data_IF_164934642205
#
_entry.id   IF_164934642205
#
_cell.length_a   1.000
_cell.length_b   1.000
_cell.length_c   1.000
_cell.angle_alpha   90.00
_cell.angle_beta   90.00
_cell.angle_gamma   90.00
#
_symmetry.space_group_name_H-M   'P 1'
#
loop_
_entity.id
_entity.type
_entity.pdbx_description
1 polymer ?
#
# COMPACT_ATOMS: atom_id res chain seq x y z
N UNK A 1 0.51 1.26 -16.63
CA UNK A 1 1.40 1.14 -14.95
C UNK A 1 0.38 1.88 -14.00
N UNK A 2 0.04 1.07 -13.34
CA UNK A 2 -0.88 1.53 -11.88
C UNK A 2 -0.28 1.75 -11.00
N UNK A 3 -0.19 3.04 -9.94
CA UNK A 3 0.44 3.01 -8.84
C UNK A 3 -0.24 3.33 -7.47
N UNK A 4 -0.19 2.41 -7.08
CA UNK A 4 -1.14 2.14 -5.11
C UNK A 4 -0.47 2.80 -4.10
N UNK A 5 -0.44 3.40 -3.24
CA UNK A 5 -0.12 3.45 -2.02
C UNK A 5 -1.14 3.16 -1.12
N UNK A 6 -0.14 2.74 -0.14
CA UNK A 6 -1.10 1.47 0.68
C UNK A 6 -0.42 1.82 2.38
N UNK A 7 -1.19 2.52 3.30
CA UNK A 7 -0.99 3.50 4.10
C UNK A 7 -1.56 2.17 5.75
N UNK A 8 -0.92 2.23 6.80
CA UNK A 8 -1.27 1.64 8.16
C UNK A 8 -1.95 2.30 8.74
N UNK A 9 -3.66 2.49 8.78
CA UNK A 9 -4.90 3.63 9.59
C UNK A 9 -4.44 3.32 10.55
N UNK A 10 -4.31 4.49 11.44
CA UNK A 10 -4.95 4.41 12.91
C UNK A 10 -5.87 3.59 13.42
N UNK A 11 -5.94 2.58 14.39
CA UNK A 11 -6.47 1.28 14.52
C UNK A 11 -8.26 2.21 15.05
N UNK A 12 -8.05 3.23 15.57
CA UNK A 12 -9.17 3.58 16.12
C UNK A 12 -9.81 4.66 15.06
N UNK A 13 -9.25 5.33 14.21
CA UNK A 13 -9.58 5.86 13.08
C UNK A 13 -10.40 4.58 12.08
N UNK A 14 -9.61 4.11 11.83
CA UNK A 14 -9.91 2.33 10.94
C UNK A 14 -11.52 1.72 11.44
N UNK A 15 -11.70 1.79 12.43
CA UNK A 15 -13.30 1.77 13.17
C UNK A 15 -13.99 2.12 12.65
N UNK A 16 -13.95 3.57 12.84
CA UNK A 16 -14.77 4.95 12.38
C UNK A 16 -14.57 4.82 11.14
N UNK A 17 -13.89 4.63 9.65
CA UNK A 17 -14.59 5.00 8.87
C UNK A 17 -14.47 3.87 7.95
N UNK A 18 -14.44 2.62 8.67
CA UNK A 18 -14.79 1.61 8.14
C UNK A 18 -16.10 1.32 6.68
N UNK A 19 -16.88 2.14 7.27
CA UNK A 19 -17.73 2.07 6.23
C UNK A 19 -17.92 3.13 4.96
N UNK A 20 -17.10 3.54 5.40
CA UNK A 20 -16.87 5.38 4.64
C UNK A 20 -15.71 5.29 3.75
N UNK A 21 -15.31 4.13 3.16
CA UNK A 21 -13.77 4.77 2.10
C UNK A 21 -13.68 6.30 1.74
N UNK A 22 -14.94 6.21 0.73
CA UNK A 22 -14.71 7.20 0.10
C UNK A 22 -13.78 9.11 0.87
N UNK A 23 -14.58 8.52 2.53
CA UNK A 23 -14.16 9.87 3.61
C UNK A 23 -12.24 9.82 3.60
N UNK A 24 -12.08 8.36 4.18
CA UNK A 24 -10.82 8.48 3.57
C UNK A 24 -9.71 8.36 3.15
N UNK A 25 -10.10 7.65 2.02
CA UNK A 25 -9.36 8.72 0.55
C UNK A 25 -9.38 9.36 0.28
N UNK A 26 -10.68 10.56 -0.06
CA UNK A 26 -10.20 12.34 0.59
C UNK A 26 -9.58 12.45 1.53
N UNK A 27 -9.40 12.39 2.49
CA UNK A 27 -8.64 12.69 3.43
C UNK A 27 -7.05 12.71 2.69
N UNK A 28 -6.65 11.43 2.43
CA UNK A 28 -5.14 11.12 1.86
C UNK A 28 -5.01 11.71 0.23
N UNK A 29 -6.33 12.04 -0.19
CA UNK A 29 -5.49 12.87 -1.54
C UNK A 29 -5.54 13.92 -1.08
N UNK A 30 -6.16 14.45 -0.38
CA UNK A 30 -5.75 16.21 -0.10
C UNK A 30 -4.23 16.01 0.52
N UNK A 31 -3.50 15.45 1.24
CA UNK A 31 -2.48 15.42 1.94
C UNK A 31 -1.11 15.36 0.49
N UNK A 32 -1.70 13.81 -0.42
CA UNK A 32 -1.14 13.78 -1.74
C UNK A 32 -0.80 14.92 -2.56
N UNK A 33 -2.37 15.64 -2.48
CA UNK A 33 -1.75 17.22 -3.28
C UNK A 33 -1.51 18.09 -2.90
N UNK A 34 -0.91 18.26 -1.30
CA UNK A 34 -0.13 19.43 -0.88
C UNK A 34 1.23 19.79 -1.72
N UNK A 35 1.33 20.79 -1.59
CA UNK A 35 2.76 21.80 -2.40
C UNK A 35 3.87 21.49 -1.49
N UNK A 36 5.33 21.16 -1.74
CA UNK A 36 6.16 20.98 -1.60
C UNK A 36 6.50 21.63 -0.03
N UNK A 37 6.33 23.18 -0.01
CA UNK A 37 6.38 24.28 0.46
C UNK A 37 5.52 23.73 2.09
N UNK A 38 4.53 22.89 2.04
CA UNK A 38 3.47 22.38 3.01
C UNK A 38 3.46 21.45 3.80
N UNK A 39 5.38 21.00 3.34
CA UNK A 39 5.20 19.66 4.26
C UNK A 39 5.39 19.32 5.12
N UNK A 40 5.46 20.08 6.36
CA UNK A 40 5.10 19.85 7.41
C UNK A 40 3.51 20.10 8.07
N UNK A 41 2.57 20.60 7.50
CA UNK A 41 1.16 20.85 7.49
C UNK A 41 1.00 19.03 6.94
N UNK A 42 1.57 18.41 5.75
CA UNK A 42 1.08 17.49 5.29
C UNK A 42 1.53 16.29 6.63
N UNK A 43 2.47 16.60 6.61
CA UNK A 43 3.06 15.59 8.08
C UNK A 43 2.39 15.34 9.00
N UNK A 44 1.56 16.38 9.66
CA UNK A 44 0.56 16.43 10.96
C UNK A 44 -0.79 15.92 10.44
N UNK A 45 -1.08 16.44 9.05
CA UNK A 45 -2.63 16.01 8.60
C UNK A 45 -1.90 14.38 8.43
N UNK A 46 -1.15 13.57 8.29
CA UNK A 46 -0.56 11.93 7.67
C UNK A 46 -0.28 11.67 9.24
N UNK A 47 -0.14 12.13 10.28
CA UNK A 47 0.07 11.49 11.27
C UNK A 47 -1.23 11.14 12.04
N UNK A 48 -2.05 12.32 11.91
CA UNK A 48 -3.19 11.74 12.51
C UNK A 48 -3.94 10.63 11.91
N UNK A 49 -3.97 10.33 10.41
CA UNK A 49 -4.70 9.52 10.20
C UNK A 49 -3.81 7.94 9.84
N UNK A 50 -2.55 7.96 9.60
CA UNK A 50 -1.80 7.20 9.61
C UNK A 50 -0.87 6.53 10.60
N UNK A 51 -0.22 5.96 10.72
CA UNK A 51 0.53 5.11 11.87
C UNK A 51 1.87 4.48 11.04
N UNK A 52 3.33 4.23 11.72
CA UNK A 52 4.28 3.90 11.01
C UNK A 52 3.57 2.49 10.81
N UNK A 53 4.49 1.48 9.73
CA UNK A 53 4.74 0.76 9.00
C UNK A 53 6.06 -0.18 9.74
N UNK A 54 5.55 -1.07 9.93
CA UNK A 54 7.07 -2.45 10.24
C UNK A 54 7.10 -2.92 9.07
N UNK A 55 8.32 -2.05 9.11
CA UNK A 55 9.06 -2.53 7.91
C UNK A 55 9.93 -3.57 7.67
N UNK A 56 10.43 -4.35 9.01
CA UNK A 56 11.05 -5.71 9.01
C UNK A 56 9.81 -6.48 9.22
N UNK A 57 8.82 -6.79 9.44
CA UNK A 57 7.90 -7.00 9.50
C UNK A 57 7.15 -7.95 8.44
N UNK A 58 6.84 -6.40 7.49
CA UNK A 58 6.55 -6.69 6.34
C UNK A 58 7.26 -7.24 5.48
N UNK A 59 8.73 -7.04 5.04
CA UNK A 59 9.84 -7.57 4.49
C UNK A 59 9.98 -8.68 4.69
N UNK A 60 9.88 -9.68 5.89
CA UNK A 60 10.08 -10.91 6.14
C UNK A 60 8.79 -11.41 5.59
N UNK A 61 7.83 -10.87 6.11
CA UNK A 61 6.83 -11.68 5.20
C UNK A 61 6.42 -12.09 3.83
N UNK A 62 6.55 -11.08 3.09
CA UNK A 62 6.96 -10.81 1.45
C UNK A 62 7.80 -11.89 0.97
N UNK A 63 9.39 -11.95 1.76
CA UNK A 63 9.99 -12.97 1.16
C UNK A 63 10.00 -14.03 1.57
N UNK A 64 9.21 -14.48 3.00
CA UNK A 64 9.10 -15.71 3.32
C UNK A 64 8.32 -16.55 2.34
N UNK A 65 6.74 -15.74 2.09
CA UNK A 65 5.76 -15.99 1.22
C UNK A 65 6.55 -16.00 -0.33
N UNK A 66 7.04 -15.53 -1.25
CA UNK A 66 7.41 -15.50 -2.66
C UNK A 66 8.86 -16.05 -2.04
N UNK A 67 9.93 -16.67 -1.33
CA UNK A 67 11.14 -16.75 -2.03
C UNK A 67 11.22 -18.00 -2.93
N UNK A 68 10.18 -18.81 -2.82
CA UNK A 68 10.43 -20.00 -3.70
C UNK A 68 8.78 -19.66 -4.95
N UNK A 69 8.96 -18.78 -5.43
CA UNK A 69 8.39 -18.64 -6.40
C UNK A 69 9.67 -17.87 -7.62
N UNK A 70 9.87 -18.17 -8.76
CA UNK A 70 11.21 -18.51 -9.67
C UNK A 70 10.68 -16.74 -10.46
N UNK A 71 9.89 -16.01 -10.18
CA UNK A 71 9.49 -14.46 -10.81
C UNK A 71 9.39 -13.93 -9.85
N UNK A 72 10.18 -14.11 -9.05
CA UNK A 72 10.39 -13.15 -7.48
C UNK A 72 11.61 -12.54 -7.14
N UNK A 73 12.00 -11.76 -6.90
CA UNK A 73 13.17 -10.83 -6.68
C UNK A 73 13.02 -10.12 -5.56
N UNK A 74 14.01 -9.79 -4.67
CA UNK A 74 14.16 -8.92 -3.25
C UNK A 74 15.54 -8.36 -3.67
N UNK A 75 15.57 -6.72 -2.99
CA UNK A 75 16.90 -5.99 -2.90
C UNK A 75 16.66 -5.32 -2.12
N UNK A 76 17.08 -5.19 -0.75
CA UNK A 76 16.54 -4.44 0.62
C UNK A 76 15.33 -4.45 0.52
N UNK A 77 14.86 -3.57 0.79
CA UNK A 77 13.32 -3.19 0.68
C UNK A 77 12.33 -3.04 -0.80
N UNK A 78 12.60 -4.00 -1.36
CA UNK A 78 12.32 -3.56 -3.30
C UNK A 78 11.98 -4.63 -3.53
N UNK A 79 10.84 -5.34 -3.77
CA UNK A 79 10.08 -6.48 -4.17
C UNK A 79 9.69 -6.40 -5.26
N UNK A 80 10.18 -7.57 -6.28
CA UNK A 80 9.84 -7.52 -7.55
C UNK A 80 8.82 -8.95 -8.02
N UNK A 81 7.99 -8.61 -9.07
CA UNK A 81 7.65 -9.78 -9.57
C UNK A 81 7.45 -10.01 -10.71
N UNK A 82 8.04 -10.68 -11.66
CA UNK A 82 8.01 -10.22 -13.70
C UNK A 82 8.13 -11.96 -13.88
N UNK A 83 6.59 -12.24 -14.16
CA UNK A 83 6.41 -12.83 -14.67
C UNK A 83 5.54 -12.75 -15.95
N UNK A 84 6.28 -13.70 -16.68
CA UNK A 84 6.18 -13.54 -18.69
C UNK A 84 4.71 -14.23 -18.79
N UNK A 85 4.67 -15.53 -18.19
CA UNK A 85 3.91 -16.52 -18.68
C UNK A 85 1.78 -16.38 -18.08
N UNK A 86 2.29 -15.54 -16.77
CA UNK A 86 0.45 -14.64 -16.63
C UNK A 86 1.60 -13.02 -16.41
N UNK A 87 1.36 -12.64 -17.54
CA UNK A 87 1.87 -11.44 -17.35
C UNK A 87 1.50 -10.38 -16.38
N UNK A 88 2.49 -10.40 -15.45
CA UNK A 88 2.31 -9.39 -14.06
C UNK A 88 3.79 -8.78 -14.34
N UNK A 89 3.89 -7.35 -13.97
CA UNK A 89 5.29 -6.87 -13.50
C UNK A 89 4.76 -5.64 -12.58
N UNK A 90 5.46 -6.03 -11.58
CA UNK A 90 5.05 -5.27 -10.29
C UNK A 90 6.43 -5.19 -9.00
N UNK A 91 6.16 -3.79 -8.70
CA UNK A 91 6.93 -3.74 -7.76
C UNK A 91 6.73 -2.91 -6.56
N UNK A 92 6.77 -3.76 -5.15
CA UNK A 92 6.61 -3.10 -4.51
C UNK A 92 7.93 -2.52 -3.03
N UNK A 93 7.63 -1.21 -2.74
CA UNK A 93 8.92 -0.74 -1.96
C UNK A 93 8.13 -0.29 -1.03
N UNK A 94 9.11 -0.87 0.33
CA UNK A 94 8.54 -0.71 1.49
C UNK A 94 9.34 0.47 2.60
N UNK A 95 8.30 1.63 2.93
CA UNK A 95 8.47 2.85 3.26
C UNK A 95 8.37 2.56 4.33
N UNK A 96 8.65 3.59 5.85
CA UNK A 96 8.53 3.71 6.84
C UNK A 96 7.31 3.74 7.08
N UNK A 97 6.35 5.19 6.23
CA UNK A 97 5.13 5.62 6.20
C UNK A 97 4.39 5.11 5.23
N UNK A 98 4.55 4.44 3.92
CA UNK A 98 3.84 3.73 3.05
C UNK A 98 4.35 2.71 2.66
N UNK A 99 3.20 1.99 1.97
CA UNK A 99 4.10 0.94 1.11
C UNK A 99 3.89 1.82 -0.59
N UNK A 100 4.56 1.43 -1.60
CA UNK A 100 4.60 2.06 -3.28
C UNK A 100 4.48 0.75 -3.87
N UNK A 101 3.38 0.56 -4.35
CA UNK A 101 2.98 -0.90 -4.93
C UNK A 101 2.75 -0.71 -6.78
N UNK A 102 3.23 -0.43 -7.52
CA UNK A 102 3.23 -0.48 -9.12
C UNK A 102 3.46 -1.55 -10.01
N UNK A 103 1.95 -1.67 -10.60
CA UNK A 103 1.64 -2.80 -11.22
C UNK A 103 0.88 -2.69 -12.82
N UNK A 104 1.12 -3.55 -13.47
CA UNK A 104 0.66 -3.42 -14.75
C UNK A 104 -0.93 -4.34 -14.90
N UNK A 105 -1.15 -4.92 -13.53
CA UNK A 105 -2.49 -5.47 -13.07
C UNK A 105 -3.07 -4.69 -11.83
N UNK A 106 -4.09 -4.82 -11.90
CA UNK A 106 -5.77 -4.40 -10.96
C UNK A 106 -5.62 -4.96 -9.84
N UNK A 107 -4.69 -6.10 -9.77
CA UNK A 107 -4.59 -7.45 -8.39
C UNK A 107 -3.39 -7.58 -8.61
N UNK A 108 -2.24 -7.15 -8.22
CA UNK A 108 -1.45 -7.95 -8.06
C UNK A 108 -1.09 -8.68 -6.89
N UNK A 109 -0.11 -9.78 -7.30
CA UNK A 109 0.11 -10.78 -6.01
C UNK A 109 0.38 -10.40 -4.99
N UNK A 110 1.17 -9.07 -4.47
CA UNK A 110 1.62 -8.66 -3.50
C UNK A 110 0.46 -8.77 -2.50
N UNK A 111 -0.88 -8.03 -2.72
CA UNK A 111 -1.65 -8.01 -2.14
C UNK A 111 -1.88 -9.52 -1.35
N UNK A 112 -2.11 -10.46 -1.73
CA UNK A 112 -2.31 -11.69 -1.19
C UNK A 112 -1.50 -11.68 -0.05
N UNK A 113 0.04 -11.64 -0.29
CA UNK A 113 0.79 -11.54 1.00
C UNK A 113 0.80 -10.43 2.43
N UNK A 114 0.42 -9.57 1.74
CA UNK A 114 -0.04 -8.06 2.40
C UNK A 114 -1.58 -8.28 3.07
N UNK A 115 -2.58 -9.11 3.07
CA UNK A 115 -4.07 -9.31 3.34
C UNK A 115 -3.34 -9.92 5.18
N UNK A 116 -2.44 -10.41 5.72
CA UNK A 116 -2.37 -10.50 6.95
C UNK A 116 -2.41 -9.30 7.75
N UNK A 117 -2.03 -8.14 7.40
CA UNK A 117 -1.90 -6.80 8.07
C UNK A 117 -3.48 -6.53 7.77
N UNK A 118 -3.91 -5.78 9.10
CA UNK A 118 -5.48 -5.05 9.37
C UNK A 118 -4.77 -3.80 8.92
N UNK A 119 -6.28 -2.95 8.64
CA UNK A 119 -6.49 -1.84 8.53
C UNK A 119 -5.20 -0.70 7.25
N UNK A 120 -5.18 -2.29 6.17
CA UNK A 120 -3.90 -1.64 5.41
C UNK A 120 -5.06 -0.66 4.38
N UNK A 121 -5.29 0.63 3.96
CA UNK A 121 -6.17 0.96 2.37
C UNK A 121 -4.89 1.55 1.62
N UNK A 122 -5.77 1.16 0.67
CA UNK A 122 -5.20 1.52 -0.62
C UNK A 122 -5.66 2.55 -1.75
N UNK A 123 -4.87 3.29 -1.71
CA UNK A 123 -5.17 4.41 -2.61
C UNK A 123 -4.56 4.49 -4.15
N UNK A 124 -5.15 4.26 -5.08
CA UNK A 124 -4.70 4.84 -6.27
C UNK A 124 -5.10 6.64 -6.65
N UNK A 125 -4.79 7.32 -6.73
CA UNK A 125 -5.09 8.56 -6.80
C UNK A 125 -5.15 9.37 -8.02
N UNK A 126 -4.34 8.79 -9.26
CA UNK A 126 -4.26 8.97 -10.63
C UNK A 126 -6.43 8.60 -11.05
N UNK A 127 -6.30 7.23 -10.64
CA UNK A 127 -7.53 6.67 -11.42
C UNK A 127 -8.83 6.87 -10.32
N UNK A 128 -8.40 7.22 -9.17
CA UNK A 128 -9.07 7.51 -7.70
C UNK A 128 -10.28 6.09 -6.94
N UNK A 129 -9.67 5.13 -7.30
CA UNK A 129 -9.75 4.23 -6.66
C UNK A 129 -8.99 3.85 -5.29
N UNK A 130 -10.07 2.80 -4.78
CA UNK A 130 -9.46 2.94 -3.34
C UNK A 130 -10.45 1.94 -2.71
N UNK A 131 -9.61 1.32 -1.61
CA UNK A 131 -10.41 0.02 -0.73
C UNK A 131 -9.36 -0.18 0.65
N UNK A 132 -10.26 -0.79 1.36
CA UNK A 132 -10.00 -1.63 2.47
C UNK A 132 -8.92 -3.13 1.79
N UNK A 133 -7.66 -2.90 1.88
CA UNK A 133 -6.96 -4.63 2.00
C UNK A 133 -7.64 -5.97 2.04
N UNK A 134 -8.17 -5.31 3.36
CA UNK A 134 -8.79 -6.89 3.77
C UNK A 134 -10.23 -7.13 3.32
N UNK A 135 -10.94 -5.94 2.92
CA UNK A 135 -12.20 -6.50 1.81
C UNK A 135 -12.05 -7.00 0.64
N UNK A 136 -10.77 -6.52 0.30
CA UNK A 136 -10.38 -7.53 -1.15
C UNK A 136 -10.56 -9.14 -1.34
N UNK A 137 -11.49 -9.63 -2.65
CA UNK A 137 -11.25 -10.77 -2.16
C UNK A 137 -10.28 -11.58 -3.74
N UNK A 138 -9.26 -11.95 -2.87
CA UNK A 138 -8.01 -12.52 -3.02
C UNK A 138 -8.05 -13.79 -3.81
#
# INVERSE_FOLDING_TARGET
>A
MRTFYIFKINKELAILTKDSPYNMFKSMEQIYKLDKKDFSLGLKMFEQLAVPIDNKKINNKLFNTYKNNDHYTKYRNIHKINNRYKPEESKLVVNKVYLLLESNIIKPLFFKALNFDSNLFVCDFENKDYFWLEELSI
#
